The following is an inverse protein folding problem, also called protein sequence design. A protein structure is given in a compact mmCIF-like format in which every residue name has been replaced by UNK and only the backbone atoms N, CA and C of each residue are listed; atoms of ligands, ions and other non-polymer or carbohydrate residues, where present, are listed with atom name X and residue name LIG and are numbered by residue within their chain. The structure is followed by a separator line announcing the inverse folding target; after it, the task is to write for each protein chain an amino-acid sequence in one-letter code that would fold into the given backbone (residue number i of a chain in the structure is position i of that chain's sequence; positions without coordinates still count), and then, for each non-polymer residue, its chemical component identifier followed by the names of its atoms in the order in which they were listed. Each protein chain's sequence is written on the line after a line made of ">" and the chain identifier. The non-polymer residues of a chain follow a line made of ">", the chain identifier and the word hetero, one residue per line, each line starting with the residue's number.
data_IF_466950277751
#
_entry.id   IF_466950277751
#
_cell.length_a   1.000
_cell.length_b   1.000
_cell.length_c   1.000
_cell.angle_alpha   90.00
_cell.angle_beta   90.00
_cell.angle_gamma   90.00
#
_symmetry.space_group_name_H-M   'P 1'
#
loop_
_entity.id
_entity.type
_entity.pdbx_description
1 polymer ?
#
# COMPACT_ATOMS: atom_id res chain seq x y z
N UNK A 1 14.91 -20.44 -27.11
CA UNK A 1 16.00 -20.65 -25.96
C UNK A 1 16.48 -18.76 -26.12
N UNK A 2 16.39 -18.00 -25.81
CA UNK A 2 17.06 -17.01 -25.39
C UNK A 2 17.03 -15.96 -24.03
N UNK A 3 18.00 -16.57 -23.40
CA UNK A 3 18.16 -16.15 -22.38
C UNK A 3 19.44 -15.00 -21.60
N UNK A 4 19.60 -14.60 -21.25
CA UNK A 4 20.51 -13.16 -21.25
C UNK A 4 20.18 -11.97 -21.71
N UNK A 5 19.46 -11.04 -21.37
CA UNK A 5 19.82 -9.79 -21.40
C UNK A 5 18.59 -8.81 -20.34
N UNK A 6 19.47 -9.02 -18.88
CA UNK A 6 19.30 -7.78 -18.22
C UNK A 6 20.16 -7.57 -17.18
N UNK A 7 21.30 -7.28 -17.06
CA UNK A 7 21.83 -7.19 -15.43
C UNK A 7 21.32 -5.94 -15.04
N UNK A 8 20.28 -5.51 -14.85
CA UNK A 8 19.61 -4.22 -13.80
C UNK A 8 18.68 -5.38 -12.69
N UNK A 9 19.73 -4.83 -11.63
CA UNK A 9 19.18 -5.77 -10.22
C UNK A 9 18.49 -4.39 -9.82
N UNK A 10 16.63 -4.78 -10.25
CA UNK A 10 15.58 -4.09 -10.57
C UNK A 10 15.15 -3.92 -9.19
N UNK A 11 15.68 -4.02 -7.98
CA UNK A 11 15.50 -4.13 -6.32
C UNK A 11 14.12 -4.79 -6.23
N UNK A 12 13.14 -4.38 -5.45
CA UNK A 12 12.06 -4.86 -5.00
C UNK A 12 11.05 -3.45 -5.40
N UNK A 13 9.81 -3.83 -6.15
CA UNK A 13 8.96 -2.29 -6.33
C UNK A 13 8.94 -1.75 -5.40
N UNK A 14 9.03 -0.29 -5.42
CA UNK A 14 8.94 0.86 -4.55
C UNK A 14 7.65 2.11 -4.76
N UNK A 15 6.77 1.55 -4.31
CA UNK A 15 5.43 3.05 -4.64
C UNK A 15 5.77 4.10 -4.38
N UNK A 16 6.89 4.18 -3.86
CA UNK A 16 7.25 5.64 -3.06
C UNK A 16 6.53 6.32 -2.02
N UNK A 17 6.24 5.75 -0.90
CA UNK A 17 5.40 6.19 0.45
C UNK A 17 5.52 5.79 1.67
N UNK A 18 5.31 6.09 2.72
CA UNK A 18 5.55 5.96 4.43
C UNK A 18 4.87 5.98 4.65
N UNK A 19 4.25 4.76 5.25
CA UNK A 19 3.34 4.39 6.07
C UNK A 19 3.50 4.48 7.93
N UNK A 20 2.28 4.69 8.78
CA UNK A 20 2.19 4.77 10.08
C UNK A 20 1.11 3.68 10.44
N UNK A 21 1.19 2.96 11.61
CA UNK A 21 0.14 2.16 12.01
C UNK A 21 -1.06 2.74 12.63
N UNK A 22 -1.94 2.50 12.77
CA UNK A 22 -3.46 3.64 13.38
C UNK A 22 -4.36 2.86 14.62
N UNK A 23 -3.25 2.29 15.35
CA UNK A 23 -3.71 1.48 16.34
C UNK A 23 -5.21 2.30 17.61
N UNK A 24 -5.36 3.48 17.10
CA UNK A 24 -5.60 4.32 18.13
C UNK A 24 -7.21 4.29 17.95
N UNK A 25 -8.39 3.88 18.20
CA UNK A 25 -9.89 4.63 17.70
C UNK A 25 -9.59 6.00 17.66
N UNK A 26 -9.03 6.65 18.80
CA UNK A 26 -9.27 8.39 18.45
C UNK A 26 -8.56 8.57 17.31
N UNK A 27 -7.40 7.92 16.29
CA UNK A 27 -6.58 8.76 15.20
C UNK A 27 -7.52 8.12 14.36
N UNK A 28 -8.15 6.85 14.08
CA UNK A 28 -8.43 5.88 12.84
C UNK A 28 -10.34 7.20 12.93
N UNK A 29 -10.44 7.75 14.18
CA UNK A 29 -11.62 8.71 13.79
C UNK A 29 -11.41 10.44 13.00
N UNK A 30 -10.05 10.76 13.77
CA UNK A 30 -9.43 12.06 12.98
C UNK A 30 -9.48 11.72 11.33
N UNK A 31 -8.87 10.42 11.00
CA UNK A 31 -8.88 10.44 9.48
C UNK A 31 -10.32 9.84 8.39
N UNK A 32 -11.35 10.26 9.42
CA UNK A 32 -12.62 9.95 8.50
C UNK A 32 -13.08 7.93 8.81
N UNK A 33 -11.87 7.50 9.14
CA UNK A 33 -12.37 5.80 9.31
C UNK A 33 -13.47 5.53 10.37
N UNK A 34 -14.20 4.72 9.88
CA UNK A 34 -14.81 3.81 10.75
C UNK A 34 -14.87 2.67 11.64
N UNK A 35 -15.01 2.78 12.94
CA UNK A 35 -14.65 1.46 14.04
C UNK A 35 -14.02 0.85 13.15
N UNK A 36 -14.87 -0.08 12.48
CA UNK A 36 -14.33 -1.42 11.94
C UNK A 36 -13.44 -0.94 10.65
N UNK A 37 -13.16 -0.26 10.13
CA UNK A 37 -12.25 0.10 8.71
C UNK A 37 -10.90 0.12 9.55
N UNK A 38 -9.73 -0.63 8.75
CA UNK A 38 -8.56 -1.23 9.17
C UNK A 38 -7.50 -0.36 7.58
N UNK A 39 -6.28 0.16 8.60
CA UNK A 39 -5.38 0.20 7.27
C UNK A 39 -4.31 0.96 7.70
N UNK A 40 -2.91 1.51 7.24
CA UNK A 40 -2.04 2.74 7.37
C UNK A 40 -1.97 3.74 7.06
N UNK A 41 -1.96 4.80 7.70
CA UNK A 41 -1.77 5.84 7.28
C UNK A 41 -0.48 6.39 6.34
N UNK A 42 -0.85 7.05 5.49
CA UNK A 42 0.30 7.63 4.48
C UNK A 42 1.10 9.12 5.49
N UNK A 43 2.29 8.90 5.60
CA UNK A 43 2.82 10.16 6.33
C UNK A 43 3.50 10.53 5.11
N UNK A 44 4.32 10.13 4.21
CA UNK A 44 5.14 10.78 3.21
C UNK A 44 4.65 10.16 1.66
N UNK A 45 4.90 11.28 0.81
CA UNK A 45 4.48 10.32 -0.29
C UNK A 45 5.87 11.22 -0.90
N UNK A 46 6.74 10.36 -1.48
CA UNK A 46 7.98 10.88 -2.44
C UNK A 46 7.68 11.47 -3.37
N UNK A 47 8.43 12.81 -3.66
CA UNK A 47 8.49 13.66 -5.19
C UNK A 47 8.86 12.41 -6.53
N UNK A 48 8.52 12.78 -7.80
CA UNK A 48 8.72 11.45 -8.74
C UNK A 48 8.77 10.27 -8.69
N UNK A 49 7.83 9.73 -7.64
CA UNK A 49 7.19 8.56 -7.64
C UNK A 49 6.37 8.17 -7.97
N UNK A 50 5.90 6.63 -8.11
CA UNK A 50 4.46 6.16 -8.52
C UNK A 50 3.41 6.52 -7.84
N UNK A 51 3.70 7.07 -6.54
CA UNK A 51 2.17 7.74 -5.54
C UNK A 51 2.22 8.94 -5.78
N UNK A 52 3.14 9.71 -6.39
CA UNK A 52 3.49 10.74 -6.84
C UNK A 52 2.16 11.82 -7.62
N UNK A 53 1.52 12.53 -6.85
CA UNK A 53 0.01 12.88 -7.39
C UNK A 53 -0.93 12.31 -7.35
N UNK A 54 -0.83 10.80 -7.20
CA UNK A 54 -1.93 10.24 -7.07
C UNK A 54 -2.53 10.19 -5.48
N UNK A 55 -1.46 9.50 -4.89
CA UNK A 55 -1.23 9.29 -3.22
C UNK A 55 -1.29 10.47 -2.44
N UNK A 56 -1.65 10.82 -1.28
CA UNK A 56 -1.16 11.95 -0.59
C UNK A 56 -1.43 11.55 1.03
N UNK A 57 -0.24 12.09 1.88
CA UNK A 57 -0.20 12.46 3.19
C UNK A 57 -1.77 12.75 3.65
N UNK A 58 -2.23 11.73 4.56
CA UNK A 58 -3.11 11.67 5.50
C UNK A 58 -4.08 10.71 4.73
N UNK A 59 -3.83 9.93 3.24
CA UNK A 59 -4.66 8.81 3.03
C UNK A 59 -4.88 7.68 3.64
N UNK A 60 -5.31 6.56 3.69
CA UNK A 60 -5.14 5.71 4.72
C UNK A 60 -5.31 4.76 3.84
N UNK A 61 -4.11 3.76 3.42
CA UNK A 61 -4.20 2.50 2.86
C UNK A 61 -4.86 1.40 3.62
N UNK A 62 -6.10 0.42 2.90
CA UNK A 62 -7.14 0.13 3.10
C UNK A 62 -6.81 -1.76 2.89
N UNK A 63 -6.27 -1.73 1.06
CA UNK A 63 -5.88 -2.65 0.37
C UNK A 63 -4.48 -2.64 -0.25
N UNK A 64 -4.04 -3.51 -0.80
CA UNK A 64 -3.05 -3.95 -1.83
C UNK A 64 -3.65 -5.00 -2.70
N UNK A 65 -4.45 -5.02 -3.76
CA UNK A 65 -4.83 -5.79 -4.45
C UNK A 65 -6.02 -6.84 -4.06
N UNK A 66 -5.97 -8.30 -3.23
CA UNK A 66 -6.71 -8.56 -2.78
C UNK A 66 -6.51 -8.40 -1.46
N UNK A 67 -5.41 -8.25 -0.89
CA UNK A 67 -5.22 -8.15 0.69
C UNK A 67 -5.74 -7.27 1.45
N UNK A 68 -6.72 -7.12 2.09
CA UNK A 68 -6.85 -6.01 2.93
C UNK A 68 -5.94 -6.23 4.02
N UNK A 69 -5.39 -4.73 4.83
CA UNK A 69 -4.39 -4.12 5.65
C UNK A 69 -5.07 -4.04 6.50
N UNK A 70 -4.76 -4.43 7.65
CA UNK A 70 -5.04 -4.87 9.22
C UNK A 70 -4.13 -3.57 10.43
N UNK A 71 -5.08 -2.94 10.93
CA UNK A 71 -4.61 -2.10 11.90
C UNK A 71 -3.06 -1.85 11.96
N UNK A 72 -1.94 -2.82 12.03
CA UNK A 72 -0.68 -3.26 12.42
C UNK A 72 0.06 -3.02 11.34
N UNK A 73 -0.76 -2.68 10.02
CA UNK A 73 0.22 -2.85 8.92
C UNK A 73 0.32 -4.23 8.70
N UNK A 74 -0.12 -5.44 8.73
CA UNK A 74 0.04 -6.63 8.25
C UNK A 74 -1.28 -6.94 7.26
N UNK A 75 -0.85 -8.16 6.50
CA UNK A 75 -1.70 -8.38 5.61
C UNK A 75 -1.86 -10.28 5.77
N UNK A 76 -2.90 -10.98 5.43
CA UNK A 76 -2.52 -12.27 5.42
C UNK A 76 -2.78 -13.03 3.80
N UNK A 77 -1.78 -13.61 3.81
CA UNK A 77 -1.11 -13.71 2.69
C UNK A 77 -1.77 -15.32 2.52
N UNK A 78 -1.93 -16.26 3.42
CA UNK A 78 -2.30 -17.16 3.53
C UNK A 78 -3.15 -17.85 4.66
N UNK A 79 -4.30 -18.76 4.90
CA UNK A 79 -4.39 -18.97 6.22
C UNK A 79 -3.65 -18.91 7.57
N UNK A 80 -2.77 -19.74 7.34
CA UNK A 80 -1.53 -19.63 8.47
C UNK A 80 -0.37 -18.70 8.21
N UNK A 81 -0.27 -17.69 7.17
CA UNK A 81 0.60 -16.86 7.15
C UNK A 81 0.28 -15.04 6.89
N UNK A 82 0.56 -14.70 8.19
CA UNK A 82 -0.11 -12.91 8.16
C UNK A 82 2.04 -12.36 7.65
N UNK A 83 1.79 -11.24 7.31
CA UNK A 83 3.53 -10.55 6.55
C UNK A 83 3.03 -8.64 6.40
N UNK A 84 3.75 -8.52 6.62
CA UNK A 84 3.85 -6.58 6.52
C UNK A 84 3.22 -6.57 5.35
N UNK A 85 2.70 -5.95 4.82
CA UNK A 85 1.77 -5.10 3.81
C UNK A 85 2.52 -5.08 2.44
N UNK A 86 3.98 -4.81 2.78
CA UNK A 86 4.67 -4.36 2.04
C UNK A 86 5.10 -5.51 0.47
N UNK A 87 4.78 -7.00 1.59
CA UNK A 87 5.28 -8.23 0.56
C UNK A 87 4.64 -8.13 -0.57
N UNK A 88 3.24 -7.90 -0.13
CA UNK A 88 1.98 -7.74 -1.59
C UNK A 88 2.96 -6.59 -2.83
N UNK A 89 3.47 -5.95 -2.33
CA UNK A 89 4.28 -4.73 -3.16
C UNK A 89 5.52 -5.54 -3.56
N UNK A 90 6.29 -5.88 -2.86
CA UNK A 90 7.40 -6.61 -3.20
C UNK A 90 6.87 -8.13 -4.22
N UNK A 91 5.81 -8.66 -4.38
CA UNK A 91 5.62 -9.95 -5.03
C UNK A 91 5.19 -9.55 -5.98
N UNK A 92 5.32 -8.46 -7.03
CA UNK A 92 5.06 -7.71 -8.19
C UNK A 92 6.52 -7.30 -9.07
N UNK A 93 6.73 -7.52 -10.25
CA UNK A 93 7.80 -6.84 -11.21
C UNK A 93 7.73 -5.19 -11.25
N UNK A 94 8.60 -4.39 -11.78
CA UNK A 94 8.70 -3.62 -12.01
C UNK A 94 7.99 -3.55 -13.38
N UNK A 95 7.27 -2.55 -13.06
CA UNK A 95 6.11 -2.01 -14.32
C UNK A 95 4.75 -2.39 -14.47
N UNK A 96 4.50 -3.78 -13.42
CA UNK A 96 3.08 -4.33 -13.36
C UNK A 96 2.23 -3.44 -12.22
N UNK A 97 0.89 -3.74 -12.54
CA UNK A 97 -0.19 -2.92 -12.52
C UNK A 97 0.15 -3.10 -10.83
N UNK A 98 -0.71 -2.36 -9.57
CA UNK A 98 -0.59 -3.10 -8.52
C UNK A 98 -2.09 -1.70 -8.28
N UNK A 99 -3.13 -2.15 -8.00
CA UNK A 99 -4.41 -1.85 -7.25
C UNK A 99 -4.17 -1.11 -5.83
N UNK A 100 -4.42 0.15 -5.26
CA UNK A 100 -4.40 0.47 -4.01
C UNK A 100 -5.40 1.13 -3.75
N UNK A 101 -6.25 0.41 -2.63
CA UNK A 101 -7.80 0.82 -2.13
C UNK A 101 -7.41 1.56 -1.27
N UNK A 102 -7.68 2.74 -0.84
CA UNK A 102 -7.54 4.35 0.45
C UNK A 102 -8.75 4.97 0.43
N UNK A 103 -8.68 5.22 2.08
CA UNK A 103 -9.62 6.24 2.35
C UNK A 103 -8.95 7.63 2.69
N UNK A 104 -9.88 8.82 1.80
CA UNK A 104 -9.22 10.25 1.95
C UNK A 104 -10.70 10.40 2.83
N UNK A 105 -10.56 10.98 3.66
CA UNK A 105 -11.44 11.71 4.32
C UNK A 105 -12.68 10.70 4.56
N UNK A 106 -12.85 9.54 4.55
CA UNK A 106 -13.81 8.26 5.22
C UNK A 106 -14.31 8.17 3.88
N UNK A 107 -13.79 8.81 2.29
CA UNK A 107 -14.13 8.12 1.38
C UNK A 107 -13.36 7.28 0.66
N UNK A 108 -13.83 5.76 0.31
CA UNK A 108 -13.08 4.88 -0.10
C UNK A 108 -12.58 5.15 -2.11
N UNK A 109 -11.60 4.91 -2.22
CA UNK A 109 -11.16 5.01 -3.66
C UNK A 109 -10.46 4.10 -3.79
N UNK A 110 -10.25 3.41 -5.25
CA UNK A 110 -9.36 2.70 -6.29
C UNK A 110 -8.53 3.23 -7.34
N UNK A 111 -7.14 3.03 -7.34
CA UNK A 111 -6.13 3.59 -7.87
C UNK A 111 -5.65 2.66 -8.29
N UNK A 112 -5.26 2.34 -9.49
CA UNK A 112 -3.80 1.67 -10.44
C UNK A 112 -2.93 2.55 -10.71
N UNK A 113 -2.13 1.82 -9.76
CA UNK A 113 -0.45 2.29 -10.19
C UNK A 113 0.66 1.62 -10.45
N UNK A 114 1.43 1.80 -11.06
CA UNK A 114 2.40 0.92 -11.56
C UNK A 114 4.04 0.96 -11.03
N UNK A 115 4.09 -0.32 -10.31
CA UNK A 115 5.38 -0.95 -9.86
C UNK A 115 6.65 0.10 -9.66
#
# INVERSE_FOLDING_TARGET
>A
MKDSEDQQLDGFPDLGFRTQTLDSPAAKAAYGLEKEENGVLIIKVFEDSPADGILQENDVILKIDEFDIADDGTIQLTEDLLTDYKHAIDMHHIGESIDITYSRGGVEKTVDMKA
#
